data_IF_682841172834
#
_entry.id   IF_682841172834
#
_cell.length_a   1.000
_cell.length_b   1.000
_cell.length_c   1.000
_cell.angle_alpha   90.00
_cell.angle_beta   90.00
_cell.angle_gamma   90.00
#
_symmetry.space_group_name_H-M   'P 1'
#
loop_
_entity.id
_entity.type
_entity.pdbx_description
1 polymer ?
#
# COMPACT_ATOMS: atom_id res chain seq x y z
N UNK A 1 15.46 -73.36 3.19
CA UNK A 1 16.40 -72.64 2.57
C UNK A 1 15.46 -71.97 1.73
N UNK A 2 14.96 -70.66 1.96
CA UNK A 2 14.25 -69.90 1.29
C UNK A 2 14.36 -68.28 1.98
N UNK A 3 15.58 -67.62 1.31
CA UNK A 3 16.03 -66.31 1.36
C UNK A 3 14.98 -65.46 1.34
N UNK A 4 14.24 -64.39 2.27
CA UNK A 4 13.93 -63.44 2.32
C UNK A 4 14.64 -62.11 2.25
N UNK A 5 14.83 -61.59 0.65
CA UNK A 5 15.18 -60.41 1.12
C UNK A 5 14.52 -59.37 1.16
N UNK A 6 15.00 -58.45 2.47
CA UNK A 6 14.69 -57.46 2.84
C UNK A 6 15.30 -56.39 2.09
N UNK A 7 14.11 -55.78 1.25
CA UNK A 7 15.07 -54.14 0.31
C UNK A 7 14.66 -53.03 1.59
N UNK A 8 15.73 -52.46 1.85
CA UNK A 8 16.12 -51.23 2.64
C UNK A 8 15.87 -49.92 2.00
N UNK A 9 14.47 -49.82 2.07
CA UNK A 9 14.61 -47.65 1.67
C UNK A 9 15.62 -47.30 2.23
N UNK A 10 16.41 -46.35 1.47
CA UNK A 10 17.60 -45.52 2.39
C UNK A 10 16.12 -44.41 2.60
N UNK A 11 15.92 -43.81 3.67
CA UNK A 11 15.45 -42.66 4.76
C UNK A 11 16.13 -41.48 3.72
N UNK A 12 15.36 -41.19 2.77
CA UNK A 12 16.20 -39.41 2.70
C UNK A 12 15.44 -38.19 3.43
N UNK A 13 16.62 -38.28 4.68
CA UNK A 13 16.56 -37.09 5.63
C UNK A 13 15.92 -36.02 4.83
N UNK A 14 14.96 -35.65 4.15
CA UNK A 14 14.89 -33.98 3.54
C UNK A 14 15.20 -32.80 4.68
N UNK A 15 16.58 -32.58 4.85
CA UNK A 15 17.50 -31.33 5.54
C UNK A 15 15.87 -30.45 5.39
N UNK A 16 14.96 -30.20 6.76
CA UNK A 16 14.33 -29.02 6.88
C UNK A 16 15.74 -28.05 7.68
N UNK A 17 15.77 -27.47 6.91
CA UNK A 17 17.27 -26.07 7.20
C UNK A 17 16.43 -25.08 7.04
N UNK A 18 15.48 -24.95 7.78
CA UNK A 18 14.63 -23.50 8.41
C UNK A 18 15.36 -22.33 8.18
N UNK A 19 14.89 -21.87 7.44
CA UNK A 19 15.50 -20.61 7.20
C UNK A 19 15.41 -19.84 8.44
N UNK A 20 16.31 -19.53 9.39
CA UNK A 20 16.65 -18.99 10.64
C UNK A 20 16.38 -17.74 10.47
N UNK A 21 14.92 -17.34 11.07
CA UNK A 21 14.17 -15.80 10.81
C UNK A 21 15.02 -14.99 11.41
N UNK A 22 15.18 -13.75 10.74
CA UNK A 22 16.23 -12.83 11.19
C UNK A 22 15.39 -11.56 11.00
N UNK A 23 14.12 -12.25 12.44
CA UNK A 23 12.87 -11.38 12.37
C UNK A 23 13.16 -10.88 14.28
N UNK A 24 12.81 -9.83 14.72
CA UNK A 24 12.42 -9.66 16.36
C UNK A 24 11.58 -10.46 16.80
N UNK A 25 10.58 -11.19 15.65
CA UNK A 25 10.04 -12.47 16.66
C UNK A 25 10.58 -13.37 17.34
N UNK A 26 10.25 -13.73 18.56
CA UNK A 26 11.02 -15.11 18.92
C UNK A 26 10.81 -16.44 17.72
N UNK A 27 11.31 -17.34 17.90
CA UNK A 27 10.88 -18.16 17.50
C UNK A 27 9.40 -19.30 17.07
N UNK A 28 8.63 -18.78 18.10
CA UNK A 28 7.21 -18.72 17.88
C UNK A 28 6.16 -18.17 17.04
N UNK A 29 7.02 -17.27 15.98
CA UNK A 29 6.42 -16.77 15.26
C UNK A 29 6.83 -17.93 12.99
N UNK A 30 6.12 -18.88 13.91
CA UNK A 30 6.25 -20.07 12.53
C UNK A 30 5.23 -20.42 12.02
N UNK A 31 4.39 -19.96 10.86
CA UNK A 31 3.01 -20.19 11.01
C UNK A 31 3.04 -19.92 9.26
N UNK A 32 1.48 -20.19 8.50
CA UNK A 32 0.91 -19.13 7.88
C UNK A 32 0.67 -18.08 7.66
N UNK A 33 1.45 -16.70 7.22
CA UNK A 33 0.74 -15.23 7.19
C UNK A 33 -0.38 -15.33 7.09
N UNK A 34 -1.32 -14.27 8.12
CA UNK A 34 -2.44 -13.88 8.16
C UNK A 34 -2.11 -12.61 6.36
N UNK A 35 -1.51 -12.12 6.30
CA UNK A 35 -1.30 -11.75 4.94
C UNK A 35 0.49 -11.69 4.66
N UNK A 36 0.86 -11.14 3.58
CA UNK A 36 1.80 -11.04 3.01
C UNK A 36 1.60 -10.13 1.56
N UNK A 37 2.39 -8.61 2.38
CA UNK A 37 2.65 -7.88 1.38
C UNK A 37 3.87 -7.51 0.34
N UNK A 38 3.66 -7.27 -0.50
CA UNK A 38 4.88 -6.95 -1.33
C UNK A 38 5.29 -5.97 -1.95
N UNK A 39 5.97 -5.51 -1.76
CA UNK A 39 7.08 -4.01 -1.98
C UNK A 39 8.24 -4.34 -2.84
N UNK A 40 8.00 -3.91 -4.08
CA UNK A 40 9.21 -3.43 -5.39
C UNK A 40 9.63 -2.39 -5.23
N UNK A 41 11.38 -2.29 -5.02
CA UNK A 41 11.71 -1.46 -5.17
C UNK A 41 12.39 -0.72 -7.01
N UNK A 42 11.86 0.43 -6.92
CA UNK A 42 11.41 0.70 -8.71
C UNK A 42 12.92 1.30 -9.61
N UNK A 43 13.62 1.80 -8.14
CA UNK A 43 14.95 2.67 -9.13
C UNK A 43 16.38 2.25 -8.64
N UNK A 44 16.18 0.90 -7.53
CA UNK A 44 17.65 0.33 -6.66
C UNK A 44 18.49 1.65 -6.57
N UNK A 45 18.04 2.90 -6.44
CA UNK A 45 19.31 4.06 -5.36
C UNK A 45 19.49 3.64 -4.32
N UNK A 46 18.93 2.65 -3.50
CA UNK A 46 19.36 2.44 -2.13
C UNK A 46 20.44 1.29 -1.72
N UNK A 47 21.23 0.99 -2.93
CA UNK A 47 22.26 0.49 -3.12
C UNK A 47 23.42 0.98 -2.21
N UNK A 48 23.61 0.55 -1.24
CA UNK A 48 25.00 1.44 -0.45
C UNK A 48 24.78 0.75 0.75
N UNK A 49 23.33 0.91 1.88
CA UNK A 49 23.35 1.03 3.09
C UNK A 49 23.36 -0.77 3.70
N UNK A 50 24.71 -0.67 4.51
CA UNK A 50 24.75 -1.68 5.65
C UNK A 50 23.91 -1.86 6.50
N UNK A 51 23.11 -3.02 7.28
CA UNK A 51 22.60 -2.98 8.71
C UNK A 51 20.81 -2.41 7.97
N UNK A 52 20.53 -2.53 6.89
CA UNK A 52 18.96 -1.99 6.90
C UNK A 52 18.02 -3.12 6.88
N UNK A 53 17.01 -2.69 7.91
CA UNK A 53 15.69 -3.30 8.56
C UNK A 53 14.39 -2.76 7.55
N UNK A 54 13.56 -3.41 7.52
CA UNK A 54 12.27 -2.74 7.03
C UNK A 54 11.21 -3.62 7.90
N UNK A 55 10.34 -3.02 8.50
CA UNK A 55 9.45 -3.31 9.26
C UNK A 55 7.53 -2.52 9.10
N UNK A 56 7.36 -3.29 9.85
CA UNK A 56 5.25 -2.55 9.45
C UNK A 56 5.05 -2.26 10.56
N UNK A 57 5.01 -0.88 10.68
CA UNK A 57 4.35 0.61 12.05
C UNK A 57 3.08 0.53 12.22
N UNK A 58 2.58 0.21 13.03
CA UNK A 58 1.13 1.35 13.44
C UNK A 58 0.92 2.01 13.70
N UNK A 59 0.18 3.18 12.75
CA UNK A 59 0.12 4.55 13.72
C UNK A 59 -0.14 4.36 14.83
N UNK A 60 -0.20 4.87 16.05
CA UNK A 60 -0.77 5.01 17.48
C UNK A 60 -1.40 6.68 18.04
N UNK A 61 -1.18 7.53 16.77
CA UNK A 61 -1.81 9.00 17.06
C UNK A 61 -1.84 9.35 15.33
N UNK A 62 -3.16 9.41 15.28
CA UNK A 62 -3.64 9.78 13.43
C UNK A 62 -3.61 11.58 13.49
N UNK A 63 -3.39 12.30 14.28
CA UNK A 63 -3.61 13.39 14.88
C UNK A 63 -2.39 14.10 14.34
N UNK A 64 -1.12 13.54 14.94
CA UNK A 64 -0.11 13.74 15.35
C UNK A 64 0.73 13.85 13.74
N UNK A 65 1.80 14.36 13.39
CA UNK A 65 2.62 14.41 12.58
C UNK A 65 3.47 12.79 13.18
N UNK A 66 3.27 11.97 11.90
CA UNK A 66 4.06 10.58 11.92
C UNK A 66 5.51 10.94 12.24
N UNK A 67 6.01 10.28 13.28
CA UNK A 67 7.27 10.52 14.14
C UNK A 67 7.45 9.14 14.84
N UNK A 68 8.70 8.42 14.91
CA UNK A 68 8.96 7.10 15.52
C UNK A 68 8.27 6.68 17.07
N UNK A 69 8.11 7.99 17.39
CA UNK A 69 7.29 7.80 18.63
C UNK A 69 5.78 7.66 18.83
N UNK A 70 4.99 7.76 17.44
CA UNK A 70 3.56 8.41 16.98
C UNK A 70 3.79 6.54 16.47
N UNK A 71 4.37 5.58 16.39
CA UNK A 71 4.31 4.30 15.85
C UNK A 71 4.65 3.51 16.22
N UNK A 72 3.82 2.12 16.49
CA UNK A 72 4.48 0.93 17.01
C UNK A 72 4.59 -0.44 16.21
N UNK A 73 6.17 -0.55 16.01
CA UNK A 73 6.52 -1.80 15.27
C UNK A 73 5.89 -2.67 15.21
N UNK A 74 5.38 -3.43 14.80
CA UNK A 74 4.88 -5.06 14.25
C UNK A 74 6.27 -5.85 14.51
N UNK A 75 6.74 -6.58 15.76
CA UNK A 75 8.13 -7.32 15.51
C UNK A 75 7.81 -8.27 15.00
N UNK A 76 6.79 -9.26 14.61
CA UNK A 76 7.01 -10.22 13.57
C UNK A 76 6.81 -10.23 12.12
N UNK A 77 6.67 -8.63 11.86
CA UNK A 77 6.94 -8.45 10.84
C UNK A 77 8.32 -7.09 10.44
N UNK A 78 9.06 -7.34 11.19
CA UNK A 78 10.46 -6.60 10.78
C UNK A 78 11.63 -8.07 10.14
N UNK A 79 12.09 -7.37 9.75
CA UNK A 79 13.24 -8.30 8.56
C UNK A 79 14.95 -7.36 8.40
N UNK A 80 15.56 -8.01 8.11
CA UNK A 80 16.78 -7.06 7.52
C UNK A 80 16.65 -7.56 5.96
N UNK A 81 16.88 -6.72 5.06
CA UNK A 81 16.41 -6.12 4.51
C UNK A 81 17.97 -5.79 2.94
N UNK A 82 17.52 -5.89 1.66
CA UNK A 82 18.82 -5.69 0.68
C UNK A 82 17.79 -5.05 0.07
N UNK A 83 17.71 -3.87 0.03
CA UNK A 83 17.09 -2.73 -0.56
C UNK A 83 17.20 -3.21 -2.43
N UNK A 84 17.69 -3.32 -2.67
CA UNK A 84 17.46 -3.97 -4.36
C UNK A 84 16.58 -4.84 -4.73
N UNK A 85 16.13 -5.41 -4.15
CA UNK A 85 15.15 -6.70 -4.33
C UNK A 85 13.83 -6.58 -3.40
N UNK A 86 12.82 -6.74 -4.39
CA UNK A 86 11.55 -7.07 -4.06
C UNK A 86 11.17 -8.05 -2.79
N UNK A 87 10.39 -6.85 -1.52
CA UNK A 87 10.73 -8.11 -0.54
C UNK A 87 8.83 -7.88 -0.05
N UNK A 88 8.99 -9.15 0.79
CA UNK A 88 7.55 -9.35 1.22
C UNK A 88 7.84 -9.15 2.60
N UNK A 89 6.70 -8.61 3.13
CA UNK A 89 6.33 -8.11 4.73
C UNK A 89 4.89 -9.71 5.19
N UNK A 90 5.85 -10.62 5.69
CA UNK A 90 4.56 -11.57 5.84
C UNK A 90 3.71 -10.67 7.59
N UNK A 91 2.71 -10.59 7.95
CA UNK A 91 2.23 -10.26 9.07
C UNK A 91 1.24 -11.40 9.51
N UNK A 92 1.80 -11.76 10.75
CA UNK A 92 1.13 -12.66 11.96
C UNK A 92 0.43 -12.67 12.67
N UNK A 93 -0.12 -11.48 12.80
CA UNK A 93 -0.95 -11.11 13.58
C UNK A 93 -1.45 -10.20 13.67
N UNK A 94 -2.65 -9.61 14.09
CA UNK A 94 -3.67 -8.85 14.28
C UNK A 94 -3.20 -7.28 15.21
N UNK A 95 -3.29 -5.68 14.77
CA UNK A 95 -2.77 -5.13 15.78
C UNK A 95 -3.97 -5.42 17.07
N UNK A 96 -2.73 -4.74 18.01
CA UNK A 96 -3.42 -4.64 19.32
C UNK A 96 -4.66 -3.68 19.36
N UNK A 97 -5.42 -3.81 20.47
CA UNK A 97 -6.66 -3.14 20.72
C UNK A 97 -6.89 -1.97 20.56
N UNK A 98 -5.81 -0.97 21.62
CA UNK A 98 -4.97 -0.10 21.78
C UNK A 98 -5.09 1.04 20.40
N UNK A 99 -4.30 0.49 19.41
CA UNK A 99 -3.90 0.69 18.00
C UNK A 99 -5.09 1.21 17.11
N UNK A 100 -6.23 0.80 17.57
CA UNK A 100 -7.18 1.01 16.69
C UNK A 100 -8.13 2.21 16.58
N UNK A 101 -8.50 2.75 17.92
CA UNK A 101 -8.93 4.24 18.19
C UNK A 101 -8.82 5.30 17.72
N UNK A 102 -9.09 5.44 16.04
CA UNK A 102 -8.46 6.72 15.59
C UNK A 102 -9.56 7.90 15.83
N UNK A 103 -10.34 8.18 16.48
CA UNK A 103 -10.93 9.34 16.82
C UNK A 103 -12.40 9.59 15.80
N UNK A 104 -12.47 8.68 14.97
CA UNK A 104 -13.30 8.34 13.62
C UNK A 104 -14.29 7.61 14.13
N UNK A 105 -14.26 7.32 15.60
CA UNK A 105 -15.07 5.82 15.79
C UNK A 105 -14.50 4.42 16.26
N UNK A 106 -13.23 4.60 15.82
CA UNK A 106 -12.11 2.84 16.74
C UNK A 106 -12.30 2.00 16.08
N UNK A 107 -12.72 1.56 14.55
CA UNK A 107 -12.46 0.54 14.18
C UNK A 107 -11.59 0.21 13.17
N UNK A 108 -10.41 1.20 12.87
CA UNK A 108 -9.48 0.94 11.42
C UNK A 108 -7.95 1.06 12.35
N UNK A 109 -7.18 0.24 12.11
CA UNK A 109 -5.82 0.49 12.30
C UNK A 109 -4.90 0.70 11.11
N UNK A 110 -3.81 1.48 11.10
CA UNK A 110 -3.13 2.13 9.78
C UNK A 110 -2.42 1.83 10.44
N UNK A 111 -1.27 1.34 9.03
CA UNK A 111 0.32 0.77 9.26
C UNK A 111 0.71 1.10 8.03
N UNK A 112 2.71 1.74 8.33
CA UNK A 112 3.81 2.14 7.28
C UNK A 112 4.43 1.10 6.89
N UNK A 113 5.02 0.56 5.91
CA UNK A 113 6.16 -0.12 6.00
C UNK A 113 7.04 1.08 5.71
N UNK A 114 8.07 0.39 6.83
CA UNK A 114 8.89 1.63 6.95
C UNK A 114 11.08 0.61 7.06
N UNK A 115 11.31 1.35 6.06
CA UNK A 115 13.01 0.93 6.04
C UNK A 115 13.72 1.53 6.77
N UNK A 116 14.30 1.43 7.44
CA UNK A 116 15.56 1.96 8.41
C UNK A 116 16.90 1.43 8.73
N UNK A 117 17.56 2.08 8.72
CA UNK A 117 19.43 1.73 9.30
C UNK A 117 19.28 1.64 10.67
N UNK A 118 19.00 0.03 10.92
CA UNK A 118 19.91 -0.47 12.22
C UNK A 118 21.06 -0.06 12.46
N UNK A 119 21.61 1.54 13.23
CA UNK A 119 23.07 1.06 13.46
C UNK A 119 23.29 0.51 14.51
N UNK A 120 22.54 0.41 15.69
CA UNK A 120 22.82 -0.19 16.80
C UNK A 120 22.83 -2.04 16.95
N UNK A 121 22.20 -2.55 16.11
CA UNK A 121 22.17 -4.05 15.76
C UNK A 121 21.15 -4.22 16.54
N UNK A 122 20.17 -4.09 17.65
CA UNK A 122 19.01 -4.19 18.49
C UNK A 122 17.68 -4.44 17.59
N UNK A 123 17.86 -4.65 16.12
CA UNK A 123 16.52 -4.61 14.91
C UNK A 123 15.27 -4.02 15.19
N UNK A 124 15.45 -3.21 16.00
CA UNK A 124 14.00 -2.29 16.16
C UNK A 124 14.33 -0.49 16.02
N UNK A 125 13.25 -0.02 15.40
CA UNK A 125 13.64 1.80 14.92
C UNK A 125 13.76 2.42 16.18
N UNK A 126 14.68 2.89 16.53
CA UNK A 126 14.98 3.77 17.36
C UNK A 126 14.83 5.46 17.33
N UNK A 127 14.54 6.41 18.03
CA UNK A 127 14.02 7.61 17.39
C UNK A 127 15.32 8.67 16.68
N UNK A 128 16.79 7.94 17.28
CA UNK A 128 17.75 8.60 16.41
C UNK A 128 18.25 7.93 14.98
N UNK A 129 17.58 6.70 14.69
CA UNK A 129 18.16 6.25 13.88
C UNK A 129 17.11 6.60 12.38
N UNK A 130 18.07 6.76 11.47
CA UNK A 130 17.76 7.04 9.82
C UNK A 130 16.88 6.13 9.81
N UNK A 131 15.19 6.89 8.90
CA UNK A 131 14.23 6.37 8.52
C UNK A 131 14.90 6.58 6.84
N UNK A 132 14.91 5.78 6.04
CA UNK A 132 15.35 5.75 4.66
C UNK A 132 14.27 5.59 3.24
N UNK A 133 13.63 5.14 4.16
CA UNK A 133 12.21 4.98 2.95
C UNK A 133 10.98 4.41 3.87
N UNK A 134 9.58 5.12 3.86
CA UNK A 134 8.39 4.88 3.97
C UNK A 134 7.75 4.80 2.44
N UNK A 135 6.31 3.52 2.85
CA UNK A 135 5.28 3.99 2.09
C UNK A 135 4.50 5.25 2.26
N UNK A 136 4.49 6.11 1.63
CA UNK A 136 3.47 7.38 1.50
C UNK A 136 2.19 6.86 0.26
N UNK A 137 2.72 6.38 -0.72
CA UNK A 137 1.26 5.61 -1.43
C UNK A 137 0.77 4.13 -1.22
N UNK A 138 1.52 3.88 -0.51
CA UNK A 138 0.39 2.84 -0.15
C UNK A 138 0.56 2.39 1.51
N UNK A 139 -0.98 2.16 2.16
CA UNK A 139 -0.65 2.44 3.74
C UNK A 139 -1.89 0.94 3.59
N UNK A 140 -1.72 0.27 4.66
CA UNK A 140 -1.77 -0.94 5.21
C UNK A 140 -3.23 -0.81 6.53
N UNK A 141 -4.18 -1.02 6.04
CA UNK A 141 -5.60 -1.18 7.17
C UNK A 141 -5.71 -2.13 7.47
N UNK A 142 -6.17 -2.16 8.64
CA UNK A 142 -6.51 -3.56 9.19
C UNK A 142 -7.86 -3.22 10.02
N UNK A 143 -8.95 -3.93 9.43
CA UNK A 143 -10.84 -3.96 9.91
C UNK A 143 -10.79 -4.85 10.84
N UNK A 144 -11.22 -4.96 12.06
CA UNK A 144 -11.70 -6.08 12.50
C UNK A 144 -12.98 -6.80 12.20
N UNK A 145 -13.84 -5.89 11.45
CA UNK A 145 -15.05 -6.38 10.75
C UNK A 145 -15.10 -5.53 9.47
N UNK A 146 -16.38 -5.60 8.71
CA UNK A 146 -17.01 -4.92 7.68
C UNK A 146 -17.31 -3.25 8.02
N UNK A 147 -16.56 -2.46 7.68
CA UNK A 147 -16.33 -0.95 7.39
C UNK A 147 -16.95 -0.24 6.46
N UNK A 148 -18.31 0.55 6.66
CA UNK A 148 -19.09 0.85 5.21
C UNK A 148 -18.09 2.33 5.06
N UNK A 149 -18.04 2.89 4.12
CA UNK A 149 -17.52 3.67 3.43
C UNK A 149 -17.50 5.34 4.09
N UNK A 150 -18.57 5.64 4.85
CA UNK A 150 -18.89 6.83 5.57
C UNK A 150 -17.84 6.86 6.80
N UNK A 151 -16.85 5.70 7.40
CA UNK A 151 -16.34 5.52 8.72
C UNK A 151 -15.23 4.81 7.93
N UNK A 152 -14.76 4.37 6.82
CA UNK A 152 -13.51 4.02 6.56
C UNK A 152 -12.24 5.35 6.26
N UNK A 153 -11.65 5.32 6.63
CA UNK A 153 -10.52 6.21 6.31
C UNK A 153 -9.84 6.81 4.84
N UNK A 154 -10.11 5.45 4.00
CA UNK A 154 -10.00 5.60 2.80
C UNK A 154 -11.41 5.87 1.84
N UNK A 155 -12.46 6.20 2.04
CA UNK A 155 -13.87 6.52 1.96
C UNK A 155 -14.11 5.67 1.24
N UNK A 156 -13.99 4.10 1.29
CA UNK A 156 -14.53 3.10 0.84
C UNK A 156 -14.89 2.54 1.43
N UNK A 157 -15.69 0.96 1.33
CA UNK A 157 -15.95 0.00 2.47
C UNK A 157 -15.01 -0.77 2.26
N UNK A 158 -14.38 -1.26 3.29
CA UNK A 158 -13.12 -2.28 4.06
C UNK A 158 -14.16 -3.35 4.60
N UNK A 159 -13.55 -4.33 3.87
CA UNK A 159 -13.50 -5.75 4.47
C UNK A 159 -12.81 -6.05 5.25
N UNK A 160 -14.08 -6.85 6.49
CA UNK A 160 -12.74 -7.43 7.40
C UNK A 160 -11.33 -8.11 7.08
N UNK A 161 -10.55 -7.67 7.75
CA UNK A 161 -9.47 -8.23 7.75
C UNK A 161 -7.87 -7.24 7.24
N UNK A 162 -7.01 -7.35 6.71
CA UNK A 162 -6.10 -6.50 5.92
C UNK A 162 -6.25 -5.93 4.65
N UNK A 163 -6.45 -4.84 4.53
CA UNK A 163 -6.79 -4.20 3.55
C UNK A 163 -5.64 -3.18 3.01
N UNK A 164 -5.07 -3.17 2.08
CA UNK A 164 -3.65 -2.21 0.99
C UNK A 164 -4.87 -1.37 0.76
N UNK A 165 -4.58 -0.04 0.69
CA UNK A 165 -5.07 1.03 0.33
C UNK A 165 -4.45 2.32 -0.20
N UNK A 166 -4.62 3.30 -1.52
CA UNK A 166 -3.69 4.27 -1.62
C UNK A 166 -3.62 5.22 -0.52
N UNK A 167 -2.18 5.50 -0.13
CA UNK A 167 -2.11 7.06 0.89
C UNK A 167 -2.46 8.07 0.04
N UNK A 168 -2.34 9.01 0.92
CA UNK A 168 -2.60 9.62 1.70
C UNK A 168 -4.42 9.46 2.41
N UNK A 169 -4.93 9.42 3.45
CA UNK A 169 -5.83 8.83 3.70
C UNK A 169 -6.75 10.06 4.13
N UNK A 170 -8.03 10.03 4.12
CA UNK A 170 -8.93 11.61 4.61
C UNK A 170 -8.70 11.37 6.15
N UNK A 171 -8.38 12.14 6.96
CA UNK A 171 -8.03 12.38 8.01
C UNK A 171 -9.39 13.09 8.69
N UNK A 172 -10.35 12.80 8.08
CA UNK A 172 -11.56 13.72 8.38
C UNK A 172 -11.35 15.06 7.83
N UNK A 173 -10.59 15.30 7.25
CA UNK A 173 -10.30 16.24 6.26
C UNK A 173 -10.74 16.19 4.90
N UNK A 174 -12.08 16.07 4.64
CA UNK A 174 -12.76 16.34 3.49
C UNK A 174 -13.07 17.76 3.47
N UNK A 175 -12.29 18.42 2.16
CA UNK A 175 -12.21 19.40 1.82
C UNK A 175 -14.09 19.60 2.31
N UNK A 176 -14.32 21.20 2.67
CA UNK A 176 -15.66 21.10 3.50
C UNK A 176 -16.75 21.80 1.58
N UNK A 177 -16.23 20.78 0.68
CA UNK A 177 -17.21 21.64 -0.61
C UNK A 177 -17.94 20.22 -0.43
N UNK A 178 -19.09 21.08 -0.88
CA UNK A 178 -19.85 19.94 -1.95
C UNK A 178 -19.62 19.64 -2.98
N UNK A 179 -19.91 18.12 -2.82
CA UNK A 179 -19.56 17.17 -4.53
C UNK A 179 -20.72 17.67 -5.31
N UNK A 180 -19.82 18.19 -6.11
CA UNK A 180 -20.70 18.84 -7.47
C UNK A 180 -20.08 18.55 -9.17
N UNK A 181 -21.08 18.83 -9.92
CA UNK A 181 -20.35 18.74 -11.31
C UNK A 181 -19.54 19.56 -11.69
N UNK A 182 -17.92 19.14 -11.60
CA UNK A 182 -17.31 20.39 -11.94
C UNK A 182 -17.11 21.05 -13.47
N UNK A 183 -17.59 19.98 -14.32
CA UNK A 183 -17.98 20.15 -15.52
C UNK A 183 -16.32 19.39 -16.22
N UNK A 184 -15.57 18.70 -15.78
CA UNK A 184 -14.64 17.77 -16.13
C UNK A 184 -14.76 16.53 -16.33
N UNK A 185 -14.59 15.98 -17.61
CA UNK A 185 -14.74 14.77 -17.50
C UNK A 185 -13.32 14.26 -17.45
N UNK A 186 -13.34 13.85 -16.07
CA UNK A 186 -12.00 13.43 -15.20
C UNK A 186 -11.44 11.88 -16.10
N UNK A 187 -10.52 12.01 -16.31
CA UNK A 187 -9.56 10.99 -16.71
C UNK A 187 -9.74 10.98 -18.55
N UNK A 188 -10.08 11.16 -19.04
CA UNK A 188 -10.04 11.54 -20.21
C UNK A 188 -8.65 12.21 -21.34
N UNK A 189 -8.51 11.56 -22.51
CA UNK A 189 -7.30 12.28 -22.84
C UNK A 189 -7.42 13.41 -23.31
N UNK A 190 -6.52 14.64 -23.19
CA UNK A 190 -6.15 15.96 -23.68
C UNK A 190 -5.02 16.52 -24.29
N UNK A 191 -5.10 17.59 -24.77
CA UNK A 191 -4.04 18.01 -25.68
C UNK A 191 -3.15 19.31 -24.48
N UNK A 192 -4.24 19.62 -24.57
CA UNK A 192 -4.22 21.05 -23.72
C UNK A 192 -5.23 21.45 -22.45
N UNK A 193 -4.91 22.42 -21.50
CA UNK A 193 -6.09 22.86 -20.44
C UNK A 193 -7.44 23.01 -21.06
N UNK A 194 -7.36 23.53 -22.03
CA UNK A 194 -8.95 24.21 -22.63
C UNK A 194 -9.73 22.40 -22.87
N UNK A 195 -9.09 21.67 -22.76
CA UNK A 195 -9.83 20.34 -23.59
C UNK A 195 -10.62 20.04 -22.17
N UNK A 196 -10.69 20.44 -20.90
CA UNK A 196 -10.79 19.75 -19.64
C UNK A 196 -11.60 21.02 -19.16
N UNK A 197 -12.47 22.08 -19.22
CA UNK A 197 -13.25 22.65 -18.97
C UNK A 197 -12.63 23.57 -17.83
N UNK A 198 -13.12 23.51 -16.83
CA UNK A 198 -12.45 23.96 -15.26
C UNK A 198 -11.44 22.86 -14.58
N UNK A 199 -11.32 22.10 -15.23
CA UNK A 199 -10.03 21.54 -14.87
C UNK A 199 -8.89 21.71 -15.60
N UNK A 200 -7.29 20.76 -15.68
CA UNK A 200 -6.06 20.45 -16.08
C UNK A 200 -5.89 19.68 -16.63
N UNK A 201 -5.32 19.58 -17.70
CA UNK A 201 -4.61 18.70 -18.65
C UNK A 201 -3.57 18.17 -18.02
N UNK A 202 -3.22 17.15 -17.18
CA UNK A 202 -1.99 16.86 -16.39
C UNK A 202 -1.27 15.30 -16.69
N UNK A 203 0.02 15.26 -16.96
CA UNK A 203 0.66 13.88 -17.03
C UNK A 203 0.52 13.21 -15.74
N UNK A 204 -0.06 14.18 -14.93
CA UNK A 204 -0.18 13.09 -13.19
C UNK A 204 -0.79 12.00 -13.35
N UNK A 205 -0.40 11.28 -13.02
CA UNK A 205 -0.71 9.83 -13.20
C UNK A 205 -0.46 8.37 -14.15
N UNK A 206 0.24 9.88 -15.74
CA UNK A 206 0.55 9.31 -16.69
C UNK A 206 2.34 8.68 -16.76
N UNK A 207 2.24 7.53 -17.05
CA UNK A 207 3.86 6.71 -17.32
C UNK A 207 4.17 7.70 -18.50
N UNK A 208 5.58 7.80 -18.74
CA UNK A 208 6.61 8.97 -19.13
C UNK A 208 6.16 8.05 -21.38
N UNK A 209 5.92 8.66 -21.86
CA UNK A 209 5.35 8.88 -22.73
C UNK A 209 3.82 8.62 -23.71
N UNK A 210 2.68 8.78 -22.10
CA UNK A 210 1.47 9.26 -22.27
C UNK A 210 1.04 10.26 -22.50
N UNK A 211 -0.45 10.07 -23.31
CA UNK A 211 -0.77 11.36 -23.46
C UNK A 211 -1.39 12.22 -21.84
N UNK A 212 -1.35 13.56 -21.41
CA UNK A 212 -1.90 13.74 -20.51
C UNK A 212 -3.24 13.96 -20.18
N UNK A 213 -4.16 13.72 -19.21
CA UNK A 213 -5.52 13.35 -19.23
C UNK A 213 -5.98 14.82 -18.23
N UNK A 214 -7.48 14.95 -18.40
CA UNK A 214 -8.14 16.10 -17.81
C UNK A 214 -8.34 15.50 -16.39
N UNK A 215 -7.65 16.52 -15.34
CA UNK A 215 -7.92 15.68 -13.94
C UNK A 215 -8.31 17.14 -13.24
N UNK A 216 -9.06 17.41 -12.23
CA UNK A 216 -9.28 18.36 -11.12
C UNK A 216 -8.24 18.95 -10.23
N UNK A 217 -7.46 19.81 -9.86
CA UNK A 217 -6.02 19.71 -9.44
C UNK A 217 -6.74 20.50 -8.14
N UNK A 218 -6.17 19.56 -6.41
CA UNK A 218 -6.48 19.69 -5.41
C UNK A 218 -5.59 20.41 -4.82
N UNK A 219 -6.48 21.81 -4.61
CA UNK A 219 -5.12 23.05 -3.76
C UNK A 219 -6.92 23.69 -2.69
N UNK A 220 -6.19 24.77 -1.70
CA UNK A 220 -7.28 25.42 -0.65
C UNK A 220 -8.09 26.03 -1.63
N UNK A 221 -7.83 26.22 -2.82
CA UNK A 221 -8.55 27.34 -3.77
C UNK A 221 -9.65 26.53 -4.66
N UNK A 222 -9.30 25.28 -5.05
CA UNK A 222 -10.11 24.51 -5.83
C UNK A 222 -11.87 24.93 -5.70
N UNK A 223 -11.88 25.32 -6.89
CA UNK A 223 -13.83 25.92 -6.96
C UNK A 223 -14.60 24.88 -6.75
N UNK A 224 -14.49 23.63 -6.55
CA UNK A 224 -15.43 22.47 -7.39
C UNK A 224 -14.52 21.23 -7.08
N UNK A 225 -15.74 20.20 -6.42
CA UNK A 225 -15.11 18.69 -5.98
C UNK A 225 -16.11 17.83 -7.05
N UNK A 226 -15.35 17.00 -8.25
CA UNK A 226 -15.77 16.62 -8.87
C UNK A 226 -16.92 15.46 -8.08
N UNK A 227 -18.12 15.03 -8.65
CA UNK A 227 -18.96 13.84 -7.95
C UNK A 227 -18.38 12.68 -8.09
N UNK A 228 -17.65 12.86 -8.86
CA UNK A 228 -17.26 10.77 -9.68
C UNK A 228 -16.04 10.89 -9.63
N UNK A 229 -15.08 11.81 -8.75
CA UNK A 229 -13.46 11.82 -8.39
C UNK A 229 -13.10 11.45 -6.96
N UNK A 230 -12.01 10.14 -7.33
CA UNK A 230 -11.42 10.41 -6.45
C UNK A 230 -10.57 10.96 -6.05
N UNK A 231 -9.80 12.15 -4.77
CA UNK A 231 -8.80 12.31 -4.37
C UNK A 231 -7.30 11.57 -4.72
N UNK A 232 -6.47 11.44 -5.37
CA UNK A 232 -5.31 10.95 -5.56
C UNK A 232 -4.01 12.24 -5.21
N UNK A 233 -3.57 12.10 -4.02
CA UNK A 233 -2.71 12.69 -3.50
C UNK A 233 -1.65 12.41 -3.57
N UNK A 234 -0.58 13.32 -5.30
CA UNK A 234 1.08 13.02 -5.40
C UNK A 234 1.30 14.52 -5.40
N UNK A 235 2.42 14.75 -5.19
CA UNK A 235 3.06 15.68 -4.87
C UNK A 235 3.26 16.19 -5.97
N UNK A 236 2.90 17.32 -6.74
CA UNK A 236 3.17 17.81 -7.55
C UNK A 236 4.39 18.82 -7.82
N UNK A 237 5.45 18.29 -8.52
CA UNK A 237 7.11 18.58 -8.08
C UNK A 237 6.23 20.55 -9.34
N UNK A 238 5.59 20.24 -9.95
CA UNK A 238 5.34 21.80 -10.76
C UNK A 238 4.44 22.49 -10.39
N UNK A 239 3.96 22.02 -8.97
CA UNK A 239 2.16 22.70 -8.28
C UNK A 239 2.70 22.46 -7.15
N UNK A 240 3.42 23.04 -6.10
CA UNK A 240 4.02 22.44 -4.84
C UNK A 240 2.54 23.07 -3.83
N UNK A 241 1.68 24.12 -4.20
CA UNK A 241 0.66 24.06 -3.49
C UNK A 241 -0.36 23.34 -3.46
N UNK A 242 -0.68 22.31 -4.40
CA UNK A 242 -1.45 21.18 -4.87
C UNK A 242 -1.26 20.25 -3.69
N UNK A 243 -2.55 19.94 -3.18
CA UNK A 243 -1.89 18.32 -2.45
C UNK A 243 -2.45 16.98 -3.49
N UNK A 244 -3.08 17.33 -3.92
CA UNK A 244 -3.03 16.35 -5.25
C UNK A 244 -4.02 16.74 -5.88
N UNK A 245 -4.42 15.83 -6.87
CA UNK A 245 -5.48 15.66 -8.07
C UNK A 245 -6.55 14.76 -8.02
N UNK A 246 -7.85 15.08 -8.40
CA UNK A 246 -8.57 14.28 -8.75
C UNK A 246 -8.66 13.40 -9.67
N UNK A 247 -8.57 12.19 -9.84
CA UNK A 247 -8.84 10.93 -10.53
C UNK A 247 -10.29 10.36 -10.87
N UNK A 248 -10.74 10.15 -11.80
CA UNK A 248 -12.10 9.09 -12.07
C UNK A 248 -12.54 8.38 -11.13
N UNK A 249 -12.72 8.17 -10.16
CA UNK A 249 -13.70 6.69 -9.65
C UNK A 249 -14.23 6.15 -10.18
N UNK A 250 -13.96 4.86 -9.78
CA UNK A 250 -14.60 3.13 -10.17
C UNK A 250 -14.47 2.34 -9.17
N UNK A 251 -14.90 0.85 -10.01
CA UNK A 251 -15.41 -0.36 -9.08
C UNK A 251 -14.93 -1.22 -10.12
N UNK A 252 -15.36 -1.22 -11.48
CA UNK A 252 -14.76 -1.69 -12.57
C UNK A 252 -14.39 -1.35 -13.32
N UNK A 253 -13.41 -1.99 -14.31
CA UNK A 253 -12.73 -1.39 -15.65
C UNK A 253 -13.84 -0.77 -16.89
N UNK A 254 -15.10 -0.90 -16.18
CA UNK A 254 -16.20 -0.35 -17.64
C UNK A 254 -16.45 0.99 -17.28
N UNK A 255 -15.92 1.41 -15.49
CA UNK A 255 -16.28 2.82 -15.15
C UNK A 255 -15.08 3.63 -15.48
N UNK A 256 -14.04 3.20 -16.55
CA UNK A 256 -13.30 4.03 -16.62
C UNK A 256 -13.37 4.74 -18.51
N UNK A 257 -13.62 5.63 -18.56
CA UNK A 257 -13.31 6.24 -19.90
C UNK A 257 -12.50 6.64 -21.11
N UNK A 258 -11.04 6.26 -20.27
CA UNK A 258 -9.96 5.96 -21.17
C UNK A 258 -9.65 4.43 -21.08
N UNK A 259 -10.17 3.87 -22.87
CA UNK A 259 -9.39 2.30 -22.83
C UNK A 259 -8.29 2.05 -22.59
N UNK A 260 -7.69 2.90 -22.10
CA UNK A 260 -6.07 1.98 -21.42
C UNK A 260 -5.80 2.10 -19.81
N UNK A 261 -6.90 2.44 -19.79
CA UNK A 261 -7.28 2.51 -18.03
C UNK A 261 -8.13 1.17 -17.56
N UNK A 262 -7.66 0.67 -16.20
CA UNK A 262 -7.92 -0.36 -15.84
C UNK A 262 -8.74 0.52 -14.62
N UNK A 263 -9.64 -0.48 -13.65
CA UNK A 263 -10.18 0.05 -12.36
C UNK A 263 -9.05 -1.08 -11.56
N UNK A 264 -8.39 0.36 -11.14
CA UNK A 264 -7.74 -0.15 -9.60
C UNK A 264 -8.53 -0.66 -8.60
N UNK A 265 -9.17 -1.50 -8.45
CA UNK A 265 -9.94 -2.27 -7.41
C UNK A 265 -9.68 -1.72 -6.05
N UNK A 266 -8.62 -1.89 -5.63
CA UNK A 266 -7.70 -1.95 -4.35
C UNK A 266 -8.42 -0.17 -4.43
N UNK A 267 -7.68 0.84 -4.92
CA UNK A 267 -7.03 2.36 -5.09
C UNK A 267 -8.79 2.68 -5.50
N UNK A 268 -9.63 2.01 -6.26
CA UNK A 268 -10.63 2.89 -6.71
C UNK A 268 -11.00 3.89 -7.71
N UNK A 269 -10.13 3.59 -8.04
CA UNK A 269 -9.78 5.42 -9.42
C UNK A 269 -9.34 4.56 -10.78
N UNK A 270 -9.59 4.98 -11.88
CA UNK A 270 -9.11 4.21 -12.93
C UNK A 270 -7.82 5.16 -13.46
N UNK A 271 -6.73 4.25 -13.46
CA UNK A 271 -5.26 4.34 -14.04
C UNK A 271 -4.97 3.47 -15.08
N UNK A 272 -3.80 3.72 -15.67
CA UNK A 272 -3.36 2.77 -16.58
C UNK A 272 -3.11 1.42 -15.95
N UNK A 273 -3.10 0.46 -16.61
CA UNK A 273 -2.99 -1.08 -16.79
C UNK A 273 -1.20 -1.04 -16.47
N UNK A 274 -0.46 -0.06 -15.69
CA UNK A 274 0.11 -0.24 -15.28
C UNK A 274 0.47 -1.41 -14.39
N UNK A 275 0.51 -3.07 -15.35
CA UNK A 275 0.91 -4.50 -15.11
C UNK A 275 1.62 -4.33 -13.40
N UNK A 276 1.05 -4.60 -12.40
CA UNK A 276 1.40 -3.98 -11.36
C UNK A 276 2.71 -4.64 -11.09
N UNK A 277 3.41 -3.96 -11.25
CA UNK A 277 4.65 -4.72 -10.62
C UNK A 277 4.97 -5.33 -9.18
N UNK A 278 3.99 -4.43 -8.95
CA UNK A 278 3.09 -5.38 -7.19
C UNK A 278 2.44 -6.41 -7.38
N UNK A 279 2.35 -7.08 -8.50
CA UNK A 279 1.17 -8.35 -8.87
C UNK A 279 1.84 -9.83 -9.36
N UNK A 280 2.98 -9.33 -10.79
CA UNK A 280 2.75 -9.97 -11.81
C UNK A 280 4.20 -10.41 -12.15
N UNK A 281 4.81 -9.77 -11.71
CA UNK A 281 6.67 -9.77 -11.76
C UNK A 281 6.87 -11.12 -10.41
N UNK A 282 7.30 -12.34 -11.71
CA UNK A 282 8.14 -13.49 -11.29
C UNK A 282 8.60 -13.65 -9.45
N UNK A 283 6.95 -13.46 -8.76
CA UNK A 283 6.64 -14.41 -7.59
C UNK A 283 5.59 -15.38 -7.94
N UNK A 284 5.73 -16.82 -7.03
CA UNK A 284 4.82 -17.61 -7.72
C UNK A 284 3.35 -16.62 -7.17
N UNK A 285 2.06 -16.90 -8.08
CA UNK A 285 0.91 -16.25 -6.92
C UNK A 285 1.06 -16.70 -5.70
N UNK A 286 0.86 -17.80 -5.54
CA UNK A 286 1.03 -18.40 -3.89
C UNK A 286 1.73 -17.80 -3.27
N UNK A 287 2.53 -16.56 -3.05
CA UNK A 287 3.31 -15.97 -1.96
C UNK A 287 2.47 -15.05 -1.94
N UNK A 288 1.85 -13.93 -2.45
CA UNK A 288 1.68 -12.73 -2.71
C UNK A 288 -0.31 -12.73 -2.63
N UNK A 289 -0.49 -13.92 -3.07
CA UNK A 289 -2.02 -14.48 -2.77
C UNK A 289 -1.96 -14.90 -1.37
N UNK A 290 -2.16 -14.67 -0.41
CA UNK A 290 -2.89 -15.12 0.78
C UNK A 290 -4.20 -16.11 0.26
N UNK A 291 -4.47 -17.05 1.10
CA UNK A 291 -5.72 -18.57 0.60
C UNK A 291 -6.46 -17.82 0.14
N UNK A 292 -7.14 -17.72 -1.31
CA UNK A 292 -8.52 -17.99 -1.56
C UNK A 292 -9.50 -16.56 -1.75
N UNK A 293 -9.14 -16.09 -3.11
CA UNK A 293 -9.74 -15.10 -3.94
C UNK A 293 -9.57 -15.85 -5.40
N UNK A 294 -10.50 -16.24 -5.54
CA UNK A 294 -10.93 -16.87 -6.91
C UNK A 294 -12.24 -15.83 -7.62
N UNK A 295 -11.39 -14.94 -8.23
CA UNK A 295 -12.27 -13.89 -9.04
C UNK A 295 -13.24 -15.04 -10.36
N UNK A 296 -14.91 -14.62 -9.64
CA UNK A 296 -15.40 -14.77 -10.43
C UNK A 296 -15.97 -13.64 -11.84
#
# INVERSE_FOLDING_TARGET
MSLMRRFGLPGVLLGLLGCTADGLAPAAFRGEPLRALCFFDGDGSLVNRLNVRIGLFWVTDPTAHVSVETLAEAPEASRGAVLHTDFIIPIYATPDEWVRDWGTGGEVAIALAIAYADGNGDHRLQPEEEVIALTTEFLVLYAPHDVEAAHSPSTRPLHAGFNVVRGPLSCGLQPEVTPGDCGVQLSTACASDADCGLGACTSVGATAGEPPECTVIAAPDTPCHPSDGLLIYRRQVERPEAYGYYGKACLTDADCPNPRHICRVEAGYCGEDIDPLFTRRRLPPSVCAGPGWMVM
#
